data_IF_158091520297
#
_entry.id   IF_158091520297
#
_cell.length_a   1.000
_cell.length_b   1.000
_cell.length_c   1.000
_cell.angle_alpha   90.00
_cell.angle_beta   90.00
_cell.angle_gamma   90.00
#
_symmetry.space_group_name_H-M   'P 1'
#
loop_
_entity.id
_entity.type
_entity.pdbx_description
1 polymer ?
#
# COMPACT_ATOMS: atom_id res chain seq x y z
N UNK A 1 10.76 -11.96 -11.75
CA UNK A 1 10.13 -11.27 -10.36
C UNK A 1 10.90 -9.87 -10.06
N UNK A 2 10.05 -8.61 -10.35
CA UNK A 2 10.09 -7.36 -9.85
C UNK A 2 10.22 -6.86 -8.58
N UNK A 3 9.15 -7.59 -7.83
CA UNK A 3 8.46 -7.19 -6.61
C UNK A 3 8.64 -8.64 -6.22
N UNK A 4 8.07 -8.88 -4.01
CA UNK A 4 7.96 -10.20 -3.42
C UNK A 4 7.02 -9.79 -2.33
N UNK A 5 6.12 -10.72 -1.74
CA UNK A 5 5.33 -10.42 -1.14
C UNK A 5 5.97 -9.63 0.14
N UNK A 6 4.76 -8.32 0.67
CA UNK A 6 4.64 -7.23 1.42
C UNK A 6 5.82 -5.93 1.20
N UNK A 7 6.34 -6.31 -0.12
CA UNK A 7 6.98 -4.94 -0.43
C UNK A 7 5.96 -4.23 -0.76
N UNK A 8 6.29 -3.04 -0.50
CA UNK A 8 5.15 -1.89 -0.63
C UNK A 8 5.21 -1.67 -2.49
N UNK A 9 4.60 -0.73 -3.04
CA UNK A 9 4.53 -0.37 -4.65
C UNK A 9 3.89 1.29 -4.37
N UNK A 10 4.26 1.73 -5.87
CA UNK A 10 3.73 2.98 -6.03
C UNK A 10 3.12 2.49 -7.56
N UNK A 11 1.87 3.05 -7.69
CA UNK A 11 1.24 2.70 -9.49
C UNK A 11 1.75 3.88 -10.00
N UNK A 12 2.08 3.64 -11.36
CA UNK A 12 3.22 4.08 -12.54
C UNK A 12 2.24 4.93 -13.46
N UNK A 13 0.70 4.29 -13.18
CA UNK A 13 -0.14 4.31 -14.68
C UNK A 13 -1.79 4.33 -13.24
N UNK A 14 -2.74 5.03 -14.03
CA UNK A 14 -4.11 4.80 -13.65
C UNK A 14 -4.56 3.17 -13.63
N UNK A 15 -5.04 2.91 -13.10
CA UNK A 15 -5.70 1.44 -12.63
C UNK A 15 -7.32 1.50 -13.02
N UNK A 16 -7.74 0.07 -13.51
CA UNK A 16 -9.44 -0.07 -13.60
C UNK A 16 -9.17 -0.83 -12.51
N UNK A 17 -9.97 -0.64 -11.59
CA UNK A 17 -10.65 -1.40 -10.40
C UNK A 17 -11.00 -2.73 -11.36
N UNK A 18 -10.73 -4.17 -10.65
CA UNK A 18 -10.88 -5.65 -11.42
C UNK A 18 -12.39 -5.68 -10.72
N UNK A 19 -12.89 -5.08 -9.73
CA UNK A 19 -14.46 -5.03 -9.45
C UNK A 19 -15.10 -3.40 -9.55
N UNK A 20 -15.69 -3.27 -10.73
CA UNK A 20 -16.84 -1.89 -10.47
C UNK A 20 -16.13 -1.35 -11.84
N UNK A 21 -16.28 0.33 -11.79
CA UNK A 21 -16.18 1.11 -12.71
C UNK A 21 -15.00 2.71 -12.46
N UNK A 22 -14.43 2.06 -10.76
CA UNK A 22 -13.53 3.39 -10.38
C UNK A 22 -12.17 3.21 -10.92
N UNK A 23 -11.70 4.22 -11.41
CA UNK A 23 -10.63 4.48 -11.71
C UNK A 23 -9.47 4.94 -10.39
N UNK A 24 -8.73 3.99 -10.35
CA UNK A 24 -7.69 4.27 -8.96
C UNK A 24 -6.59 5.17 -9.56
N UNK A 25 -6.07 6.55 -9.50
CA UNK A 25 -5.71 7.14 -9.63
C UNK A 25 -3.53 6.98 -9.87
N UNK A 26 -3.33 6.88 -10.53
CA UNK A 26 -1.69 6.91 -10.54
C UNK A 26 -1.15 7.61 -9.41
N UNK A 27 0.28 6.97 -8.81
CA UNK A 27 0.73 7.35 -7.75
C UNK A 27 0.38 7.11 -5.83
N UNK A 28 -0.84 5.77 -6.85
CA UNK A 28 -1.60 5.60 -5.30
C UNK A 28 -0.61 3.87 -5.01
N UNK A 29 -0.03 4.31 -4.07
CA UNK A 29 0.70 2.97 -2.65
C UNK A 29 -0.25 1.65 -3.01
N UNK A 30 0.58 0.89 -2.24
CA UNK A 30 0.08 -0.41 -2.07
C UNK A 30 1.07 -1.65 -1.37
N UNK A 31 0.25 -2.56 -1.18
CA UNK A 31 0.97 -3.52 -0.62
C UNK A 31 1.63 -4.92 -1.75
N UNK A 32 2.18 -5.62 -2.09
CA UNK A 32 2.17 -7.07 -3.00
C UNK A 32 1.89 -8.14 -1.90
N UNK A 33 0.29 -8.47 -2.33
CA UNK A 33 -0.03 -9.46 -1.56
C UNK A 33 0.10 -10.99 -2.07
N UNK A 34 0.41 -11.24 -3.25
CA UNK A 34 0.52 -12.54 -3.63
C UNK A 34 1.48 -12.03 -5.46
N UNK A 35 2.39 -13.14 -5.43
CA UNK A 35 3.01 -13.05 -6.47
C UNK A 35 2.52 -14.37 -7.63
N UNK A 36 2.25 -13.90 -8.91
CA UNK A 36 2.34 -15.26 -9.78
C UNK A 36 3.32 -15.03 -10.69
N UNK A 37 3.70 -15.90 -11.73
CA UNK A 37 4.97 -16.20 -12.16
C UNK A 37 4.92 -16.40 -13.84
N UNK A 38 4.03 -16.84 -14.31
CA UNK A 38 3.54 -16.96 -15.52
C UNK A 38 2.10 -16.55 -15.96
N UNK A 39 1.96 -15.85 -16.66
CA UNK A 39 2.81 -14.45 -16.72
C UNK A 39 2.83 -13.66 -15.21
N UNK A 40 4.45 -12.97 -15.45
CA UNK A 40 4.51 -12.15 -14.40
C UNK A 40 3.67 -11.10 -13.92
N UNK A 41 3.07 -11.40 -12.59
CA UNK A 41 2.20 -10.21 -12.18
C UNK A 41 1.79 -10.53 -10.73
N UNK A 42 1.13 -9.22 -9.91
CA UNK A 42 0.80 -9.11 -8.52
C UNK A 42 -0.22 -9.18 -8.32
N UNK A 43 -0.82 -9.33 -7.30
CA UNK A 43 -1.73 -9.00 -6.41
C UNK A 43 -1.42 -8.10 -5.24
N UNK A 44 -2.25 -6.90 -5.96
CA UNK A 44 -2.20 -5.83 -4.76
C UNK A 44 -3.05 -5.35 -4.18
N UNK A 45 -3.41 -4.83 -3.04
CA UNK A 45 -3.90 -3.99 -2.08
C UNK A 45 -3.42 -2.82 -2.43
N UNK A 46 -4.06 -2.00 -2.79
CA UNK A 46 -4.03 -0.28 -3.45
C UNK A 46 -4.81 0.01 -2.15
N UNK A 47 -4.10 1.43 -1.44
CA UNK A 47 -4.75 2.22 -0.72
C UNK A 47 -5.22 3.70 -0.96
N UNK A 48 -6.85 3.64 -1.20
CA UNK A 48 -7.24 4.86 -1.62
C UNK A 48 -7.44 5.82 -1.12
N UNK A 49 -7.58 7.15 -0.87
CA UNK A 49 -7.56 7.89 0.04
C UNK A 49 -9.45 8.04 -0.18
N UNK A 50 -9.80 8.12 1.29
CA UNK A 50 -11.12 8.18 1.31
C UNK A 50 -11.58 8.69 2.90
N UNK A 51 -12.09 9.93 3.40
CA UNK A 51 -11.89 10.79 4.23
C UNK A 51 -12.75 9.96 4.88
N UNK A 52 -14.54 9.62 4.56
CA UNK A 52 -15.25 8.72 5.09
C UNK A 52 -14.83 7.43 5.89
N UNK A 53 -13.75 7.21 5.49
CA UNK A 53 -13.38 5.71 5.94
C UNK A 53 -12.30 6.03 7.24
N UNK A 54 -12.49 4.90 8.77
CA UNK A 54 -12.31 5.03 10.09
C UNK A 54 -10.27 5.20 9.91
N UNK A 55 -9.88 4.60 8.93
CA UNK A 55 -8.75 5.01 8.56
C UNK A 55 -8.00 5.94 7.76
N UNK A 56 -8.90 6.46 7.11
CA UNK A 56 -8.57 7.35 5.95
C UNK A 56 -8.55 6.88 4.74
N UNK A 57 -8.80 5.76 4.43
CA UNK A 57 -8.26 4.90 3.16
C UNK A 57 -9.62 3.75 2.88
N UNK A 58 -9.89 3.69 1.70
CA UNK A 58 -10.71 2.81 1.26
C UNK A 58 -9.58 1.53 0.40
N UNK A 59 -9.64 0.43 0.40
CA UNK A 59 -9.14 -0.54 -0.24
C UNK A 59 -9.47 -1.49 -1.09
N UNK A 60 -8.69 -1.06 -2.47
CA UNK A 60 -9.07 -2.32 -3.70
C UNK A 60 -8.10 -3.24 -3.85
N UNK A 61 -8.30 -4.64 -4.07
CA UNK A 61 -7.04 -5.44 -4.39
C UNK A 61 -7.48 -5.55 -5.77
N UNK A 62 -6.28 -5.59 -6.69
CA UNK A 62 -6.06 -5.44 -8.25
C UNK A 62 -5.07 -6.31 -8.69
N UNK A 63 -5.11 -6.97 -9.94
CA UNK A 63 -3.69 -7.34 -10.56
C UNK A 63 -3.29 -6.18 -11.67
N UNK A 64 -1.76 -6.52 -10.94
CA UNK A 64 -0.61 -5.16 -11.36
C UNK A 64 0.50 -6.26 -12.20
N UNK A 65 0.55 -5.84 -13.45
CA UNK A 65 1.54 -6.12 -14.47
C UNK A 65 3.15 -5.21 -13.87
N UNK A 66 4.72 -5.82 -14.16
CA UNK A 66 5.93 -5.33 -13.62
C UNK A 66 5.48 -3.72 -13.96
N UNK A 67 4.99 -3.74 -15.06
CA UNK A 67 5.33 -2.36 -15.82
C UNK A 67 4.53 -0.96 -15.17
N UNK A 68 3.81 -1.11 -14.63
CA UNK A 68 2.43 -0.43 -13.97
C UNK A 68 2.93 -0.23 -12.33
N UNK A 69 3.92 -0.29 -11.81
CA UNK A 69 4.35 0.18 -10.80
C UNK A 69 5.64 0.16 -10.42
N UNK A 70 6.38 0.56 -9.33
CA UNK A 70 7.77 0.74 -8.63
C UNK A 70 7.66 0.06 -7.44
N UNK A 71 8.81 -0.81 -7.04
CA UNK A 71 9.12 -1.04 -5.68
C UNK A 71 8.94 0.16 -4.92
N UNK A 72 8.39 0.82 -3.54
CA UNK A 72 8.81 1.49 -2.78
C UNK A 72 10.02 0.68 -2.10
N UNK A 73 10.93 1.90 -1.69
CA UNK A 73 11.97 1.65 -0.54
C UNK A 73 11.01 0.98 0.87
N UNK A 74 11.63 0.38 1.88
CA UNK A 74 10.82 0.01 3.48
C UNK A 74 11.12 1.04 3.83
N UNK A 75 9.81 1.96 4.16
CA UNK A 75 9.97 2.77 5.35
C UNK A 75 10.52 2.25 6.62
N UNK A 76 12.24 2.40 6.77
CA UNK A 76 12.72 2.47 8.06
C UNK A 76 11.37 2.96 9.09
N UNK A 77 10.70 1.76 9.76
CA UNK A 77 9.89 2.75 10.45
C UNK A 77 10.65 3.64 11.87
N UNK A 78 10.74 4.77 11.88
CA UNK A 78 11.64 5.67 12.44
C UNK A 78 11.10 5.19 13.95
N UNK A 79 11.71 4.52 15.06
CA UNK A 79 10.72 4.30 16.33
C UNK A 79 9.87 5.49 16.85
N UNK A 80 8.49 5.04 16.69
CA UNK A 80 8.17 6.24 17.14
C UNK A 80 8.72 6.53 18.80
N UNK A 81 9.19 7.93 18.95
CA UNK A 81 9.37 7.96 20.53
C UNK A 81 8.51 7.67 21.25
N UNK A 82 9.07 7.08 21.85
CA UNK A 82 8.31 6.03 23.15
C UNK A 82 8.05 7.32 24.37
N UNK A 83 7.18 7.83 24.11
CA UNK A 83 6.59 8.82 25.52
C UNK A 83 7.05 7.73 26.58
N UNK A 84 8.06 8.19 28.10
CA UNK A 84 8.80 7.93 29.17
C UNK A 84 7.11 8.18 29.99
N UNK A 85 7.14 7.25 30.71
CA UNK A 85 5.89 7.19 31.37
C UNK A 85 5.62 8.17 32.54
N UNK A 86 4.73 8.86 32.82
CA UNK A 86 4.40 10.08 33.17
C UNK A 86 4.59 10.14 35.01
N UNK A 87 5.59 10.82 35.01
CA UNK A 87 6.67 10.66 36.44
C UNK A 87 5.56 11.27 37.64
N UNK A 88 4.87 10.13 38.01
CA UNK A 88 4.40 10.71 39.59
C UNK A 88 4.50 11.36 40.23
N UNK A 89 4.94 13.17 40.35
CA UNK A 89 5.61 13.44 41.76
C UNK A 89 4.25 13.55 42.16
N UNK A 90 4.46 13.33 43.25
CA UNK A 90 4.03 13.44 44.62
C UNK A 90 3.01 15.03 44.90
N UNK A 91 1.54 14.79 45.38
CA UNK A 91 1.22 15.30 46.66
C UNK A 91 1.06 14.30 47.54
#
# INVERSE_FOLDING_TARGET
MKAKLYDGIITLVDIQANFGKRLIPKGTEGSIVECYKNPEGYAVDLAIPDESSVTGYDYENVILYPEQFTVSSPIIETELPINPPLSTHLL
#
